data_IF_535936221629
#
_entry.id   IF_535936221629
#
_cell.length_a   1.000
_cell.length_b   1.000
_cell.length_c   1.000
_cell.angle_alpha   90.00
_cell.angle_beta   90.00
_cell.angle_gamma   90.00
#
_symmetry.space_group_name_H-M   'P 1'
#
loop_
_entity.id
_entity.type
_entity.pdbx_description
1 polymer ?
#
# COMPACT_ATOMS: atom_id res chain seq x y z
N UNK A 1 39.63 12.79 -7.28
CA UNK A 1 38.05 12.44 -7.87
C UNK A 1 37.63 11.52 -6.64
N UNK A 2 36.84 11.90 -6.10
CA UNK A 2 36.36 10.93 -4.88
C UNK A 2 35.26 10.34 -5.52
N UNK A 3 35.51 8.77 -5.94
CA UNK A 3 34.43 7.91 -6.51
C UNK A 3 33.05 7.85 -5.32
N UNK A 4 32.23 7.75 -5.69
CA UNK A 4 30.60 7.64 -4.61
C UNK A 4 30.65 6.23 -4.68
N UNK A 5 30.89 5.88 -3.61
CA UNK A 5 30.69 4.25 -3.31
C UNK A 5 29.16 4.14 -4.00
N UNK A 6 28.82 2.06 -4.67
CA UNK A 6 27.30 2.23 -5.15
C UNK A 6 26.15 1.97 -3.45
N UNK A 7 27.15 1.83 -2.61
CA UNK A 7 25.85 2.14 -1.24
C UNK A 7 25.53 3.47 -0.90
N UNK A 8 26.51 4.39 -0.88
CA UNK A 8 26.22 5.66 -1.21
C UNK A 8 25.54 5.98 -1.72
N UNK A 9 25.60 5.60 -3.20
CA UNK A 9 24.69 6.18 -4.06
C UNK A 9 23.37 5.75 -4.01
N UNK A 10 23.14 4.22 -3.68
CA UNK A 10 21.61 3.52 -3.27
C UNK A 10 20.73 4.51 -2.47
N UNK A 11 21.58 5.04 -1.04
CA UNK A 11 21.16 5.78 -0.03
C UNK A 11 20.63 7.19 -0.62
N UNK A 12 21.66 7.41 -1.39
CA UNK A 12 21.12 9.01 -1.93
C UNK A 12 20.24 8.85 -2.86
N UNK A 13 19.49 8.17 -3.38
CA UNK A 13 18.65 7.60 -4.02
C UNK A 13 17.57 7.25 -3.49
N UNK A 14 17.93 6.50 -2.52
CA UNK A 14 17.13 6.64 -1.57
C UNK A 14 16.36 7.29 -0.69
N UNK A 15 16.49 8.44 -0.24
CA UNK A 15 16.42 9.79 0.14
C UNK A 15 15.97 10.29 -0.67
N UNK A 16 16.46 10.71 -2.10
CA UNK A 16 15.45 11.63 -2.57
C UNK A 16 14.20 11.15 -2.98
N UNK A 17 14.01 10.01 -3.25
CA UNK A 17 13.19 9.28 -3.47
C UNK A 17 11.78 9.03 -2.46
N UNK A 18 12.25 8.93 -1.07
CA UNK A 18 11.32 9.22 -0.15
C UNK A 18 10.90 10.65 0.37
N UNK A 19 12.03 11.45 0.41
CA UNK A 19 11.24 12.94 0.85
C UNK A 19 10.85 13.42 -0.47
N UNK A 20 11.07 13.25 -1.68
CA UNK A 20 10.14 13.18 -2.83
C UNK A 20 8.83 13.05 -2.50
N UNK A 21 8.18 12.03 -2.07
CA UNK A 21 7.15 11.44 -1.78
C UNK A 21 6.18 12.26 -0.49
N UNK A 22 7.37 12.44 0.13
CA UNK A 22 7.02 12.30 1.61
C UNK A 22 6.03 13.43 2.25
N UNK A 23 5.42 14.52 1.26
CA UNK A 23 3.96 15.51 1.44
C UNK A 23 3.28 14.77 0.98
N UNK A 24 3.26 13.09 0.39
CA UNK A 24 1.42 12.86 0.23
C UNK A 24 1.07 12.01 1.27
N UNK A 25 2.23 11.96 2.63
CA UNK A 25 1.69 11.62 3.65
C UNK A 25 1.10 12.06 4.67
N UNK A 26 0.42 13.42 4.49
CA UNK A 26 -0.55 14.37 4.84
C UNK A 26 -2.39 14.80 3.83
N UNK A 27 -1.87 13.81 2.70
CA UNK A 27 -3.26 13.57 1.89
C UNK A 27 -4.40 13.00 2.40
N UNK A 28 -5.41 12.89 2.37
CA UNK A 28 -6.35 12.02 2.63
C UNK A 28 -6.19 10.66 0.94
N UNK A 29 -6.78 9.62 1.47
CA UNK A 29 -7.76 8.96 0.11
C UNK A 29 -8.44 9.35 -0.82
N UNK A 30 -8.27 8.87 -1.96
CA UNK A 30 -9.03 9.57 -3.13
C UNK A 30 -9.66 8.28 -3.99
N UNK A 31 -10.75 8.75 -4.78
CA UNK A 31 -10.92 7.56 -5.64
C UNK A 31 -11.82 6.35 -4.85
N UNK A 32 -11.47 5.19 -5.54
CA UNK A 32 -11.29 4.10 -5.23
C UNK A 32 -11.23 4.00 -4.14
N UNK A 33 -9.69 4.56 -3.93
CA UNK A 33 -9.24 4.50 -2.61
C UNK A 33 -10.23 4.04 -0.96
N UNK A 34 -11.13 5.09 -1.29
CA UNK A 34 -12.45 4.51 0.11
C UNK A 34 -13.29 3.63 -0.13
N UNK A 35 -13.83 2.95 -1.35
CA UNK A 35 -14.04 2.39 -1.26
C UNK A 35 -13.59 0.77 -0.79
N UNK A 36 -12.11 0.55 -1.80
CA UNK A 36 -11.27 -0.46 -1.69
C UNK A 36 -10.66 -0.81 -0.30
N UNK A 37 -10.48 0.31 0.87
CA UNK A 37 -10.08 0.54 1.79
C UNK A 37 -11.06 0.22 3.24
N UNK A 38 -11.72 1.39 3.50
CA UNK A 38 -12.74 1.99 4.37
C UNK A 38 -13.96 1.14 4.30
N UNK A 39 -14.43 0.81 3.05
CA UNK A 39 -15.98 0.11 3.07
C UNK A 39 -15.73 -1.23 2.18
N UNK A 40 -14.57 -1.90 2.31
CA UNK A 40 -14.39 -3.58 2.14
C UNK A 40 -14.11 -3.73 3.75
N UNK A 41 -15.52 -4.86 3.94
CA UNK A 41 -15.79 -5.18 5.14
C UNK A 41 -15.31 -6.48 5.68
N UNK A 42 -14.37 -7.18 4.33
CA UNK A 42 -13.36 -8.34 4.22
C UNK A 42 -11.94 -7.70 5.12
N UNK A 43 -11.87 -6.58 4.81
CA UNK A 43 -10.38 -6.35 5.43
C UNK A 43 -10.39 -6.04 7.09
N UNK A 44 -11.91 -5.63 7.33
CA UNK A 44 -11.65 -5.67 8.53
C UNK A 44 -11.65 -6.98 9.82
N UNK A 45 -11.79 -8.03 9.61
CA UNK A 45 -11.02 -9.12 10.10
C UNK A 45 -10.00 -9.90 9.56
N UNK A 46 -8.96 -9.83 10.02
CA UNK A 46 -7.72 -10.50 9.28
C UNK A 46 -7.80 -12.66 9.49
N UNK A 47 -9.18 -12.91 9.95
CA UNK A 47 -9.44 -14.19 9.82
C UNK A 47 -9.82 -14.53 8.50
N UNK A 48 -10.55 -13.52 7.79
CA UNK A 48 -10.83 -13.59 6.15
C UNK A 48 -9.42 -13.39 5.19
N UNK A 49 -8.05 -13.29 5.49
CA UNK A 49 -7.10 -13.66 4.75
C UNK A 49 -7.20 -14.40 3.56
N UNK A 50 -7.77 -15.55 4.05
CA UNK A 50 -7.52 -16.65 2.90
C UNK A 50 -8.72 -16.55 1.87
N UNK A 51 -10.31 -16.06 2.47
CA UNK A 51 -11.31 -15.67 1.63
C UNK A 51 -10.68 -14.53 0.49
N UNK A 52 -9.65 -13.90 0.99
CA UNK A 52 -9.12 -13.19 -0.08
C UNK A 52 -8.86 -13.47 -1.82
N UNK A 53 -8.28 -14.82 -1.47
CA UNK A 53 -8.08 -15.79 -2.47
C UNK A 53 -9.10 -16.46 -3.37
N UNK A 54 -10.29 -16.79 -2.77
CA UNK A 54 -11.23 -16.92 -3.13
C UNK A 54 -12.19 -16.36 -4.82
N UNK A 55 -12.73 -16.86 -5.64
CA UNK A 55 -13.77 -16.19 -6.75
C UNK A 55 -14.78 -15.56 -6.07
N UNK A 56 -15.35 -16.06 -4.71
CA UNK A 56 -16.59 -15.21 -4.30
C UNK A 56 -16.33 -13.74 -3.64
N UNK A 57 -14.61 -13.51 -3.30
CA UNK A 57 -14.42 -12.02 -2.94
C UNK A 57 -14.10 -11.43 -4.53
N UNK A 58 -13.32 -11.74 -5.25
CA UNK A 58 -13.39 -10.99 -6.49
C UNK A 58 -13.83 -10.50 -7.16
N UNK A 59 -15.27 -12.06 -7.38
CA UNK A 59 -16.13 -11.59 -8.41
C UNK A 59 -17.31 -10.64 -8.19
N UNK A 60 -17.80 -11.16 -6.48
CA UNK A 60 -18.67 -10.62 -6.07
C UNK A 60 -18.81 -9.42 -4.62
N UNK A 61 -17.80 -9.78 -4.21
CA UNK A 61 -17.99 -8.78 -2.55
C UNK A 61 -16.99 -8.05 -2.40
N UNK A 62 -16.09 -7.78 -4.06
CA UNK A 62 -15.02 -6.97 -3.59
C UNK A 62 -15.57 -5.55 -4.04
N UNK A 63 -15.26 -4.35 -3.09
CA UNK A 63 -16.55 -2.89 -3.44
C UNK A 63 -15.71 -2.42 -4.87
N UNK A 64 -14.87 -2.85 -5.46
CA UNK A 64 -14.02 -1.78 -6.52
C UNK A 64 -14.99 -2.87 -8.09
N UNK A 65 -14.25 -2.34 -9.01
CA UNK A 65 -14.43 -2.79 -10.53
C UNK A 65 -14.52 -4.44 -10.69
N UNK A 66 -15.90 -5.06 -10.25
CA UNK A 66 -15.34 -6.05 -10.07
C UNK A 66 -14.71 -7.21 -11.28
N UNK A 67 -14.35 -8.21 -11.08
CA UNK A 67 -13.66 -9.13 -12.13
C UNK A 67 -11.92 -9.35 -12.01
N UNK A 68 -11.31 -8.93 -11.14
CA UNK A 68 -9.94 -8.48 -10.71
C UNK A 68 -9.26 -9.37 -9.69
N UNK A 69 -8.37 -10.27 -10.03
CA UNK A 69 -7.54 -11.28 -8.73
C UNK A 69 -6.77 -10.36 -8.27
N UNK A 70 -6.55 -9.59 -7.45
CA UNK A 70 -5.75 -8.83 -6.24
C UNK A 70 -5.40 -9.42 -4.97
N UNK A 71 -5.45 -10.62 -4.92
CA UNK A 71 -5.38 -11.02 -3.41
C UNK A 71 -4.45 -10.48 -2.55
N UNK A 72 -3.22 -10.53 -3.29
CA UNK A 72 -2.11 -9.58 -2.30
C UNK A 72 -2.14 -8.62 -2.46
N UNK A 73 -3.01 -7.28 -2.86
CA UNK A 73 -3.02 -5.98 -2.95
C UNK A 73 -3.97 -6.16 -1.15
N UNK A 74 -5.23 -6.66 -1.44
CA UNK A 74 -6.22 -6.85 -0.26
C UNK A 74 -5.47 -7.27 0.92
N UNK A 75 -4.80 -8.46 0.40
CA UNK A 75 -3.98 -9.03 1.91
C UNK A 75 -2.93 -7.41 2.65
N UNK A 76 -2.39 -7.00 1.94
CA UNK A 76 -1.71 -5.50 2.27
C UNK A 76 -2.40 -4.80 3.18
N UNK A 77 -3.20 -4.12 2.02
CA UNK A 77 -4.73 -3.29 2.82
C UNK A 77 -4.97 -3.89 3.88
N UNK A 78 -5.33 -5.32 4.03
CA UNK A 78 -6.16 -5.99 5.55
C UNK A 78 -4.37 -5.74 7.06
N UNK A 79 -3.14 -5.71 6.51
CA UNK A 79 -2.29 -5.24 7.04
C UNK A 79 -2.16 -4.14 7.69
N UNK A 80 -2.05 -3.09 7.00
CA UNK A 80 -2.21 -1.70 6.92
C UNK A 80 -3.60 -1.12 7.43
N UNK A 81 -4.88 -1.78 7.79
CA UNK A 81 -5.74 -1.50 8.32
C UNK A 81 -5.88 -1.66 9.95
N UNK A 82 -4.85 -2.75 9.55
CA UNK A 82 -4.47 -3.46 11.38
C UNK A 82 -3.39 -2.31 12.25
N UNK A 83 -2.69 -1.85 11.32
CA UNK A 83 -1.79 -1.08 12.23
C UNK A 83 -2.24 0.17 11.82
N UNK A 84 -2.67 0.63 11.02
CA UNK A 84 -3.23 2.01 10.75
C UNK A 84 -4.67 2.43 10.81
N UNK A 85 -5.48 1.71 10.95
CA UNK A 85 -7.28 1.84 11.06
C UNK A 85 -7.09 2.59 9.21
N UNK A 86 -7.91 3.47 9.52
CA UNK A 86 -8.60 4.35 8.04
C UNK A 86 -7.91 5.86 7.93
N UNK A 87 -6.40 5.70 9.00
CA UNK A 87 -5.90 6.90 8.66
C UNK A 87 -4.90 6.56 7.25
N UNK A 88 -5.21 7.27 6.19
CA UNK A 88 -4.53 7.19 5.25
C UNK A 88 -2.82 8.03 5.02
N UNK A 89 -2.18 8.31 5.96
CA UNK A 89 -0.80 8.49 6.43
C UNK A 89 0.12 7.38 6.51
N UNK A 90 -0.72 5.94 7.20
CA UNK A 90 0.18 5.07 7.07
C UNK A 90 0.58 4.49 5.90
N UNK A 91 -0.90 4.16 4.90
CA UNK A 91 -0.57 3.79 3.88
C UNK A 91 0.24 4.55 2.77
N UNK A 92 0.28 5.68 2.71
CA UNK A 92 0.96 6.45 1.92
C UNK A 92 2.54 6.49 2.66
N UNK A 93 3.15 6.34 4.07
CA UNK A 93 4.23 6.36 4.61
C UNK A 93 4.89 4.91 3.83
N UNK A 94 3.91 3.65 4.21
CA UNK A 94 4.65 2.42 3.65
C UNK A 94 4.67 2.47 1.78
N UNK A 95 4.00 2.82 1.44
CA UNK A 95 4.12 3.21 0.12
C UNK A 95 5.31 4.34 -0.22
N UNK A 96 5.65 5.33 0.27
CA UNK A 96 7.08 5.93 -0.01
C UNK A 96 8.26 5.07 0.31
N UNK A 97 8.16 4.56 1.27
CA UNK A 97 9.16 3.79 1.90
C UNK A 97 9.24 2.57 0.68
N UNK A 98 8.53 1.57 1.05
CA UNK A 98 8.78 0.32 0.05
C UNK A 98 9.35 1.07 -1.82
N UNK A 99 8.66 2.27 -2.06
CA UNK A 99 9.00 2.85 -3.71
C UNK A 99 10.70 3.08 -3.61
N UNK A 100 10.81 4.24 -2.40
CA UNK A 100 12.18 4.19 -2.11
C UNK A 100 12.80 3.16 -1.84
N UNK A 101 12.33 2.20 -1.53
CA UNK A 101 13.56 0.52 -0.84
C UNK A 101 13.90 0.50 -1.92
N UNK A 102 13.30 0.27 -3.54
CA UNK A 102 13.47 -0.20 -4.83
C UNK A 102 14.65 0.50 -5.34
N UNK A 103 14.55 1.85 -5.52
CA UNK A 103 15.76 2.88 -6.35
C UNK A 103 16.93 2.43 -6.19
N UNK A 104 17.28 1.70 -5.46
CA UNK A 104 19.03 1.30 -5.17
C UNK A 104 20.06 0.50 -6.10
#
# INVERSE_FOLDING_TARGET
MTTISRRAASLIVFCFAFFFYLPSVTNNFVWDDEDIIKEDYVLRDPSNALYLFTPQYWQRDFPGSEGRYRPLRALTFMAERKLWGESAAGYHLDNAVLHASTAG
#
